data_IF_653166156072
#
_entry.id   IF_653166156072
#
_cell.length_a   1.000
_cell.length_b   1.000
_cell.length_c   1.000
_cell.angle_alpha   90.00
_cell.angle_beta   90.00
_cell.angle_gamma   90.00
#
_symmetry.space_group_name_H-M   'P 1'
#
loop_
_entity.id
_entity.type
_entity.pdbx_description
1 polymer ?
#
# COMPACT_ATOMS: atom_id res chain seq x y z
N UNK A 1 49.66 -29.72 -24.40
CA UNK A 1 48.83 -29.74 -23.25
C UNK A 1 47.73 -29.71 -23.38
N UNK A 2 46.77 -30.68 -23.33
CA UNK A 2 45.38 -30.62 -23.32
C UNK A 2 45.13 -30.61 -21.86
N UNK A 3 43.49 -29.91 -21.90
CA UNK A 3 42.94 -29.39 -20.39
C UNK A 3 42.22 -30.75 -20.09
N UNK A 4 42.52 -30.93 -18.58
CA UNK A 4 42.33 -32.19 -17.90
C UNK A 4 40.82 -32.20 -18.66
N UNK A 5 39.91 -33.64 -18.32
CA UNK A 5 38.00 -33.55 -17.68
C UNK A 5 37.52 -32.55 -16.92
N UNK A 6 38.30 -32.89 -15.49
CA UNK A 6 38.40 -32.33 -14.21
C UNK A 6 38.21 -30.65 -14.43
N UNK A 7 39.27 -30.04 -14.81
CA UNK A 7 39.00 -28.62 -15.05
C UNK A 7 37.81 -28.30 -15.89
N UNK A 8 37.43 -29.03 -17.00
CA UNK A 8 36.42 -28.31 -17.56
C UNK A 8 34.97 -29.07 -16.84
N UNK A 9 34.69 -29.99 -16.03
CA UNK A 9 33.68 -29.85 -15.20
C UNK A 9 33.78 -28.83 -13.76
N UNK A 10 35.03 -28.84 -13.19
CA UNK A 10 34.87 -27.45 -12.09
C UNK A 10 34.63 -26.23 -13.09
N UNK A 11 35.20 -26.12 -14.46
CA UNK A 11 34.04 -24.75 -15.15
C UNK A 11 32.88 -24.50 -15.21
N UNK A 12 32.33 -26.00 -15.40
CA UNK A 12 30.74 -26.05 -15.83
C UNK A 12 30.00 -25.92 -14.17
N UNK A 13 30.19 -26.60 -13.68
CA UNK A 13 29.84 -26.51 -11.82
C UNK A 13 30.06 -24.59 -11.51
N UNK A 14 30.94 -24.55 -11.81
CA UNK A 14 31.34 -22.58 -11.19
C UNK A 14 30.23 -21.79 -12.03
N UNK A 15 30.16 -22.09 -13.38
CA UNK A 15 29.32 -21.53 -14.06
C UNK A 15 27.66 -22.18 -14.05
N UNK A 16 27.06 -23.01 -13.64
CA UNK A 16 25.90 -23.28 -12.66
C UNK A 16 25.74 -22.68 -11.27
N UNK A 17 26.46 -22.50 -10.58
CA UNK A 17 26.49 -21.57 -9.23
C UNK A 17 25.96 -20.31 -9.75
N UNK A 18 26.35 -19.37 -10.88
CA UNK A 18 26.76 -18.28 -11.13
C UNK A 18 25.28 -17.67 -11.30
N UNK A 19 24.19 -18.70 -11.46
CA UNK A 19 22.37 -18.49 -11.90
C UNK A 19 21.77 -18.03 -11.07
N UNK A 20 22.48 -17.87 -9.33
CA UNK A 20 21.65 -17.63 -8.11
C UNK A 20 21.02 -15.94 -8.53
N UNK A 21 20.60 -15.57 -9.28
CA UNK A 21 19.58 -14.22 -9.36
C UNK A 21 19.66 -13.36 -8.12
N UNK A 22 20.20 -12.82 -7.87
CA UNK A 22 19.97 -12.06 -6.54
C UNK A 22 18.71 -11.04 -7.00
N UNK A 23 17.98 -11.52 -6.63
CA UNK A 23 16.55 -11.25 -6.90
C UNK A 23 16.35 -10.15 -6.10
N UNK A 24 16.56 -8.46 -6.42
CA UNK A 24 16.78 -7.47 -5.81
C UNK A 24 15.38 -7.28 -4.51
N UNK A 25 15.60 -6.41 -3.46
CA UNK A 25 14.45 -6.25 -2.78
C UNK A 25 13.49 -5.61 -3.35
N UNK A 26 12.18 -6.04 -3.14
CA UNK A 26 10.78 -4.89 -4.00
C UNK A 26 10.79 -4.05 -3.59
N UNK A 27 10.96 -2.58 -4.22
CA UNK A 27 10.66 -1.16 -3.67
C UNK A 27 9.55 -1.21 -3.06
N UNK A 28 9.94 -0.24 -1.67
CA UNK A 28 8.19 -0.41 -0.47
C UNK A 28 7.45 0.94 -1.51
N UNK A 29 6.26 0.89 -1.46
CA UNK A 29 4.89 1.43 -2.29
C UNK A 29 4.79 2.38 -1.12
N UNK A 30 3.89 3.32 -2.08
CA UNK A 30 4.19 4.81 -1.45
C UNK A 30 2.34 4.65 -1.04
N UNK A 31 1.66 5.37 -0.50
CA UNK A 31 0.37 5.70 0.51
C UNK A 31 -0.17 7.06 -0.02
N UNK A 32 -0.97 7.58 -0.11
CA UNK A 32 -1.76 9.20 -0.03
C UNK A 32 -3.50 8.80 -0.24
N UNK A 33 -3.98 10.10 0.67
CA UNK A 33 -5.42 10.03 0.64
C UNK A 33 -6.00 11.15 -0.21
N UNK A 34 -6.89 11.25 -0.99
CA UNK A 34 -7.87 12.43 -1.11
C UNK A 34 -9.29 12.31 -0.55
N UNK A 35 -9.63 13.71 -0.12
CA UNK A 35 -8.95 14.91 -0.65
C UNK A 35 -7.96 15.33 0.71
N UNK A 36 -7.50 14.32 1.79
CA UNK A 36 -6.98 14.54 2.57
C UNK A 36 -6.63 13.41 3.70
N UNK A 37 -6.12 13.67 5.05
CA UNK A 37 -6.30 12.68 5.84
C UNK A 37 -6.96 13.10 6.97
N UNK A 38 -8.01 13.84 6.80
CA UNK A 38 -8.89 14.95 8.07
C UNK A 38 -9.51 15.16 7.34
N UNK A 39 -11.16 14.27 7.48
CA UNK A 39 -12.05 14.24 6.67
C UNK A 39 -13.59 14.29 7.28
N UNK A 40 -14.29 15.31 7.23
CA UNK A 40 -15.17 15.19 7.56
C UNK A 40 -16.70 13.70 7.93
N UNK A 41 -16.77 13.69 9.03
CA UNK A 41 -17.99 12.53 9.15
C UNK A 41 -18.86 12.37 7.76
N UNK A 42 -19.34 11.43 7.15
CA UNK A 42 -19.80 10.80 6.20
C UNK A 42 -19.39 10.90 5.09
N UNK A 43 -18.47 11.83 4.97
CA UNK A 43 -17.64 12.21 3.66
C UNK A 43 -16.68 10.90 2.92
N UNK A 44 -16.40 10.83 2.13
CA UNK A 44 -15.54 10.05 1.51
C UNK A 44 -14.52 10.11 1.14
N UNK A 45 -13.45 9.24 1.58
CA UNK A 45 -12.32 9.26 1.06
C UNK A 45 -11.49 8.04 0.80
N UNK A 46 -10.66 7.94 -0.58
CA UNK A 46 -9.75 7.22 -1.33
C UNK A 46 -8.47 7.11 -0.75
N UNK A 47 -7.71 6.30 -0.72
CA UNK A 47 -6.93 5.63 -0.47
C UNK A 47 -6.08 5.80 -1.63
N UNK A 48 -4.54 5.78 -1.79
CA UNK A 48 -4.34 5.41 -3.13
C UNK A 48 -2.57 4.89 -2.58
N UNK A 49 -2.99 3.71 -3.16
CA UNK A 49 -1.57 2.87 -3.16
C UNK A 49 -0.43 2.85 -4.42
N UNK A 50 0.40 3.52 -4.81
CA UNK A 50 1.43 2.99 -5.55
C UNK A 50 2.46 2.45 -5.50
N UNK A 51 3.01 1.75 -6.16
CA UNK A 51 4.26 0.62 -6.29
C UNK A 51 4.72 0.68 -8.28
N UNK A 52 5.99 -0.04 -8.29
CA UNK A 52 6.33 -0.69 -9.80
C UNK A 52 5.37 -1.56 -10.14
N UNK A 53 5.90 -0.89 -11.62
CA UNK A 53 4.95 -2.17 -12.60
C UNK A 53 5.19 -2.90 -12.52
N UNK A 54 3.92 -3.98 -13.14
CA UNK A 54 3.75 -5.25 -12.58
C UNK A 54 3.45 -5.97 -11.56
N UNK A 55 2.80 -5.11 -10.54
CA UNK A 55 2.07 -5.46 -9.79
C UNK A 55 0.48 -5.97 -10.08
N UNK A 56 0.72 -7.18 -8.93
CA UNK A 56 -0.89 -8.38 -9.62
C UNK A 56 -1.77 -7.82 -8.74
N UNK A 57 -1.58 -7.42 -6.96
CA UNK A 57 -2.65 -6.34 -6.21
C UNK A 57 -1.47 -5.74 -4.94
N UNK A 58 -2.47 -5.26 -5.06
CA UNK A 58 -2.28 -4.19 -3.55
C UNK A 58 -3.25 -4.42 -2.83
N UNK A 59 -2.55 -4.24 -1.25
CA UNK A 59 -3.51 -4.30 0.25
C UNK A 59 -3.27 -3.30 0.91
N UNK A 60 -4.39 -2.91 1.31
CA UNK A 60 -4.60 -1.53 2.22
C UNK A 60 -4.65 -2.27 3.54
N UNK A 61 -4.16 -2.33 4.60
CA UNK A 61 -4.10 -2.55 6.12
C UNK A 61 -4.20 -1.41 6.73
N UNK A 62 -4.89 -1.99 7.94
CA UNK A 62 -5.05 -0.96 9.34
C UNK A 62 -4.53 -1.87 10.29
N UNK A 63 -3.31 -1.05 10.79
CA UNK A 63 -2.43 -1.63 11.93
C UNK A 63 -3.21 -2.19 12.76
N UNK A 64 -4.27 -1.82 13.58
CA UNK A 64 -5.02 -2.39 15.18
C UNK A 64 -5.98 -2.74 14.88
N UNK A 65 -6.51 -3.20 13.44
CA UNK A 65 -7.54 -4.21 13.59
C UNK A 65 -7.67 -5.03 12.92
N UNK A 66 -6.97 -5.80 12.51
CA UNK A 66 -6.55 -7.27 11.97
C UNK A 66 -7.70 -7.10 10.02
N UNK A 67 -7.99 -5.93 9.71
CA UNK A 67 -8.77 -5.94 8.97
C UNK A 67 -7.68 -4.97 7.55
N UNK A 68 -7.78 -5.61 6.38
CA UNK A 68 -7.14 -5.62 5.30
C UNK A 68 -8.09 -5.47 4.32
N UNK A 69 -7.64 -4.99 3.55
CA UNK A 69 -8.58 -4.60 1.92
C UNK A 69 -7.68 -4.99 0.97
N UNK A 70 -7.46 -6.25 -0.33
CA UNK A 70 -7.02 -6.52 -1.14
C UNK A 70 -7.96 -5.61 -2.55
N UNK A 71 -6.84 -5.09 -3.96
CA UNK A 71 -7.64 -4.77 -4.24
C UNK A 71 -6.74 -5.31 -5.59
N UNK A 72 -6.86 -6.19 -6.47
CA UNK A 72 -6.10 -6.43 -8.11
C UNK A 72 -6.62 -6.01 -9.48
N UNK A 73 -7.55 -4.55 -9.56
CA UNK A 73 -8.04 -3.77 -10.22
C UNK A 73 -6.85 -2.65 -9.97
N UNK A 74 -5.32 -3.09 -10.72
CA UNK A 74 -4.10 -2.57 -10.46
C UNK A 74 -4.35 -1.35 -12.33
N UNK A 75 -4.30 -0.14 -12.03
CA UNK A 75 -3.69 0.66 -13.19
C UNK A 75 -2.45 1.03 -13.32
N UNK A 76 -1.96 1.78 -14.67
CA UNK A 76 -0.63 2.32 -14.62
C UNK A 76 -0.97 3.58 -14.70
N UNK A 77 -0.36 4.20 -13.46
CA UNK A 77 -0.70 5.89 -13.94
C UNK A 77 0.72 6.53 -14.41
N UNK A 78 1.70 5.77 -14.71
CA UNK A 78 3.01 6.03 -15.46
C UNK A 78 3.77 4.86 -15.88
N UNK A 79 4.73 5.00 -16.94
CA UNK A 79 5.29 3.92 -17.09
C UNK A 79 6.31 3.01 -16.09
N UNK A 80 6.42 3.35 -15.16
CA UNK A 80 6.82 2.74 -14.20
C UNK A 80 5.91 2.79 -13.02
N UNK A 81 5.40 3.01 -12.99
CA UNK A 81 4.36 2.97 -11.68
C UNK A 81 2.40 2.04 -11.44
N UNK A 82 2.51 1.60 -10.90
CA UNK A 82 1.24 0.91 -11.24
C UNK A 82 0.50 1.21 -9.39
N UNK A 83 -0.85 1.77 -9.57
CA UNK A 83 -1.45 1.82 -8.60
C UNK A 83 -2.78 1.15 -8.36
N UNK A 84 -3.37 1.50 -7.17
CA UNK A 84 -5.13 0.75 -6.99
C UNK A 84 -5.86 1.79 -5.54
N UNK A 85 -6.91 2.01 -5.80
CA UNK A 85 -7.56 3.11 -4.91
C UNK A 85 -8.78 1.90 -4.16
N UNK A 86 -8.71 2.51 -2.71
CA UNK A 86 -9.30 2.08 -1.83
C UNK A 86 -10.59 3.07 -1.25
N UNK A 87 -11.93 2.97 -1.50
CA UNK A 87 -12.17 3.69 -1.22
C UNK A 87 -13.49 3.49 -0.20
N UNK A 88 -13.44 4.79 0.79
CA UNK A 88 -14.60 4.28 2.06
C UNK A 88 -15.72 5.60 1.86
N UNK A 89 -16.84 5.43 1.43
CA UNK A 89 -17.76 6.01 1.07
C UNK A 89 -18.27 7.32 2.24
N UNK A 90 -18.29 6.50 3.23
CA UNK A 90 -18.80 7.92 4.41
C UNK A 90 -17.78 6.93 5.72
N UNK A 91 -17.27 8.52 6.14
CA UNK A 91 -16.13 8.31 6.93
C UNK A 91 -16.72 8.51 8.24
N UNK A 92 -16.43 7.50 9.34
CA UNK A 92 -17.18 7.43 10.82
C UNK A 92 -15.67 7.58 12.03
N UNK A 93 -15.67 7.90 13.41
CA UNK A 93 -14.93 7.60 14.11
C UNK A 93 -14.46 6.12 14.05
N UNK A 94 -15.07 5.22 13.28
CA UNK A 94 -14.98 3.32 13.10
C UNK A 94 -13.75 3.91 11.87
N UNK A 95 -13.67 4.37 11.06
CA UNK A 95 -12.68 4.56 9.95
C UNK A 95 -11.30 5.18 10.51
N UNK A 96 -11.53 6.15 11.13
CA UNK A 96 -10.42 6.75 11.74
C UNK A 96 -9.29 5.37 12.29
N UNK A 97 -8.02 5.63 11.77
CA UNK A 97 -6.40 4.69 12.47
C UNK A 97 -5.42 5.42 11.09
N UNK A 98 -4.80 4.38 11.65
CA UNK A 98 -3.29 4.45 10.88
C UNK A 98 -3.54 3.08 9.56
N UNK A 99 -3.23 3.55 8.42
CA UNK A 99 -3.07 3.13 7.21
C UNK A 99 -1.71 2.81 6.56
N UNK A 100 -1.79 1.80 6.19
CA UNK A 100 -0.46 1.05 5.48
C UNK A 100 -0.97 0.08 3.79
N UNK A 101 0.08 0.14 2.80
CA UNK A 101 0.10 -0.31 1.61
C UNK A 101 1.11 -1.34 1.86
N UNK A 102 0.98 -2.47 1.21
CA UNK A 102 1.68 -3.45 0.78
C UNK A 102 1.60 -4.24 -0.35
N UNK A 103 2.16 -4.79 -1.52
CA UNK A 103 1.95 -5.31 -2.48
C UNK A 103 2.50 -6.74 -3.58
N UNK A 104 1.67 -7.38 -4.00
CA UNK A 104 1.92 -8.61 -4.77
C UNK A 104 2.78 -8.21 -5.69
N UNK A 105 3.92 -8.98 -6.03
CA UNK A 105 4.55 -9.10 -7.24
C UNK A 105 5.53 -10.14 -7.37
N UNK A 106 5.50 -10.79 -8.01
CA UNK A 106 6.65 -11.86 -8.59
C UNK A 106 6.85 -13.03 -7.38
N UNK A 107 5.27 -13.24 -7.29
CA UNK A 107 4.76 -14.25 -5.81
C UNK A 107 5.38 -14.01 -4.16
N UNK A 108 5.93 -12.70 -4.59
CA UNK A 108 6.42 -11.96 -3.44
C UNK A 108 5.74 -10.77 -2.68
N UNK A 109 4.77 -10.61 -1.26
CA UNK A 109 5.00 -9.32 -0.96
C UNK A 109 6.44 -8.39 -0.30
N UNK A 110 5.64 -7.38 -0.99
CA UNK A 110 6.85 -5.86 -0.44
C UNK A 110 7.23 -5.85 0.53
N UNK A 111 8.07 -4.99 1.47
CA UNK A 111 7.58 -4.54 2.26
C UNK A 111 6.38 -3.37 2.34
N UNK A 112 6.07 -2.67 3.82
CA UNK A 112 5.14 -2.16 4.29
C UNK A 112 5.70 -1.12 3.77
N UNK A 113 4.43 0.44 3.08
CA UNK A 113 4.72 1.42 2.83
C UNK A 113 4.95 2.79 4.07
N UNK A 114 5.31 3.78 3.92
CA UNK A 114 4.95 4.73 5.66
C UNK A 114 3.36 4.52 6.11
N UNK A 115 3.45 5.30 7.41
CA UNK A 115 1.86 5.03 7.61
C UNK A 115 1.40 5.89 7.22
N UNK A 116 0.28 6.36 7.10
CA UNK A 116 -1.18 7.50 6.41
C UNK A 116 -1.91 7.08 7.96
N UNK A 117 -2.10 8.65 8.84
CA UNK A 117 -3.23 8.17 9.75
C UNK A 117 -4.31 9.11 9.27
N UNK A 118 -5.38 8.59 9.19
CA UNK A 118 -6.81 8.87 9.05
C UNK A 118 -7.48 9.53 9.86
N UNK A 119 -7.77 10.98 9.95
CA UNK A 119 -9.26 11.77 11.24
C UNK A 119 -9.99 12.03 10.84
N UNK A 120 -10.70 11.94 12.07
CA UNK A 120 -11.90 12.46 11.42
C UNK A 120 -12.37 13.69 12.35
N UNK A 121 -12.79 14.41 11.47
CA UNK A 121 -13.53 15.93 11.79
C UNK A 121 -14.33 16.19 12.94
N UNK A 122 -14.06 17.12 13.98
CA UNK A 122 -15.22 16.75 15.14
C UNK A 122 -16.63 17.54 14.52
N UNK A 123 -17.11 16.89 14.81
CA UNK A 123 -18.90 17.20 15.35
C UNK A 123 -19.03 18.69 16.05
N UNK A 124 -18.71 19.93 15.45
CA UNK A 124 -19.26 20.54 16.49
C UNK A 124 -20.59 20.53 17.01
N UNK A 125 -21.24 20.10 18.48
CA UNK A 125 -22.65 19.58 18.39
C UNK A 125 -23.44 21.18 18.45
N UNK A 126 -24.20 21.20 17.34
CA UNK A 126 -25.45 21.80 17.32
C UNK A 126 -25.83 22.26 18.60
N UNK A 127 -25.45 22.57 19.52
CA UNK A 127 -26.75 23.08 20.96
C UNK A 127 -26.13 24.60 21.33
N UNK A 128 -27.20 25.06 21.44
CA UNK A 128 -26.81 26.75 21.92
C UNK A 128 -27.70 27.67 20.72
N UNK A 129 -28.80 27.26 20.18
CA UNK A 129 -29.62 27.97 19.47
C UNK A 129 -30.74 28.45 19.91
N UNK A 130 -30.97 27.23 21.58
CA UNK A 130 -32.93 27.68 21.68
C UNK A 130 -32.44 28.09 23.10
N UNK A 131 -33.06 29.03 23.78
CA UNK A 131 -32.92 29.92 25.19
C UNK A 131 -32.59 31.29 25.04
N UNK A 132 -32.66 32.06 24.54
CA UNK A 132 -32.72 33.60 24.99
C UNK A 132 -34.35 33.84 24.06
N UNK A 133 -35.61 33.67 24.19
CA UNK A 133 -36.73 34.52 24.29
C UNK A 133 -37.62 34.21 25.09
N UNK A 134 -37.70 34.75 26.48
CA UNK A 134 -39.24 34.43 27.11
C UNK A 134 -38.86 34.77 28.74
N UNK A 135 -38.20 35.90 29.19
CA UNK A 135 -38.50 36.93 30.44
C UNK A 135 -38.22 37.95 29.96
#
# INVERSE_FOLDING_TARGET
>A
MSPHPTALLGLVLCLAQTIHTREGALPRPSISAEPGTVIPPGSPVTFHCQGPVGVHAFRLERENRSQYKDNDEVSLVSPFLSEATFRVDSVSEDSAGRYRCIYHKASRWSEYSEQLRLEVEGTVPDTEASGFDLL
#
